data_IF_623773309926
#
_entry.id   IF_623773309926
#
_cell.length_a   1.000
_cell.length_b   1.000
_cell.length_c   1.000
_cell.angle_alpha   90.00
_cell.angle_beta   90.00
_cell.angle_gamma   90.00
#
_symmetry.space_group_name_H-M   'P 1'
#
loop_
_entity.id
_entity.type
_entity.pdbx_description
1 polymer ?
#
# COMPACT_ATOMS: atom_id res chain seq x y z
N UNK A 1 26.13 7.11 24.97
CA UNK A 1 25.45 7.23 23.64
C UNK A 1 23.92 7.48 23.85
N UNK A 2 23.23 8.40 23.46
CA UNK A 2 22.14 8.82 23.66
C UNK A 2 21.20 8.27 22.64
N UNK A 3 20.08 7.65 22.99
CA UNK A 3 19.41 6.94 22.26
C UNK A 3 18.23 8.15 22.58
N UNK A 4 17.59 8.43 21.11
CA UNK A 4 16.25 9.46 21.23
C UNK A 4 15.51 8.82 19.58
N UNK A 5 14.70 8.08 19.83
CA UNK A 5 13.81 7.59 18.95
C UNK A 5 12.49 8.93 19.14
N UNK A 6 12.08 9.71 18.72
CA UNK A 6 11.17 10.89 18.40
C UNK A 6 9.91 10.25 18.47
N UNK A 7 9.07 9.97 18.91
CA UNK A 7 7.79 9.47 19.16
C UNK A 7 6.72 9.88 18.02
N UNK A 8 6.90 9.56 16.17
CA UNK A 8 5.39 9.81 15.67
C UNK A 8 4.55 9.48 15.66
N UNK A 9 3.61 10.11 17.29
CA UNK A 9 2.39 9.70 17.34
C UNK A 9 1.49 9.99 15.99
N UNK A 10 0.20 8.53 15.58
CA UNK A 10 -0.46 8.56 14.66
C UNK A 10 -1.13 9.73 14.60
N UNK A 11 -1.34 11.27 14.12
CA UNK A 11 -2.38 12.48 13.98
C UNK A 11 -3.06 11.90 12.81
N UNK A 12 -4.25 11.55 13.11
CA UNK A 12 -5.33 12.16 12.16
C UNK A 12 -6.02 10.78 11.36
N UNK A 13 -6.17 9.27 12.51
CA UNK A 13 -7.47 8.42 12.16
C UNK A 13 -8.24 8.33 12.71
N UNK A 14 -8.41 9.40 13.95
CA UNK A 14 -9.71 9.26 15.02
C UNK A 14 -10.59 10.59 14.58
N UNK A 15 -11.54 10.24 13.64
CA UNK A 15 -13.32 11.00 13.36
C UNK A 15 -14.45 10.36 12.34
N UNK A 16 -13.76 9.21 11.63
CA UNK A 16 -14.65 8.54 10.69
C UNK A 16 -14.50 6.56 11.31
N UNK A 17 -15.98 6.00 11.96
CA UNK A 17 -16.14 4.44 11.68
C UNK A 17 -15.73 4.07 10.74
N UNK A 18 -14.89 4.36 9.63
CA UNK A 18 -13.67 3.54 8.36
C UNK A 18 -12.82 2.84 8.92
N UNK A 19 -12.42 1.69 7.95
CA UNK A 19 -11.04 1.23 8.55
C UNK A 19 -10.00 2.36 8.15
N UNK A 20 -9.24 2.46 9.06
CA UNK A 20 -7.96 3.06 8.47
C UNK A 20 -6.75 2.85 7.30
N UNK A 21 -7.11 3.69 6.31
CA UNK A 21 -6.40 3.36 4.80
C UNK A 21 -4.89 3.54 5.37
N UNK A 22 -4.23 2.63 4.66
CA UNK A 22 -2.72 2.91 4.67
C UNK A 22 -1.89 3.17 3.33
N UNK A 23 -1.03 3.70 2.84
CA UNK A 23 -0.28 3.52 1.57
C UNK A 23 0.31 2.50 1.33
N UNK A 24 -0.22 1.76 0.04
CA UNK A 24 0.61 -0.03 -0.22
C UNK A 24 1.42 0.98 -1.79
N UNK A 25 2.49 0.68 -1.83
CA UNK A 25 3.01 0.40 -3.25
C UNK A 25 2.87 -1.06 -3.68
N UNK A 26 2.58 -1.18 -4.89
CA UNK A 26 1.58 -2.36 -5.65
C UNK A 26 2.57 -2.45 -7.03
N UNK A 27 3.54 -3.66 -6.70
CA UNK A 27 4.67 -3.49 -8.20
C UNK A 27 3.65 -5.11 -9.01
N UNK A 28 4.01 -4.37 -10.44
CA UNK A 28 3.21 -5.37 -11.30
C UNK A 28 4.50 -5.45 -12.44
N UNK A 29 4.60 -6.13 -12.96
CA UNK A 29 4.96 -6.66 -14.74
C UNK A 29 3.94 -6.96 -15.58
N UNK A 30 4.45 -5.98 -16.37
CA UNK A 30 3.23 -6.38 -17.75
C UNK A 30 3.36 -7.05 -18.68
N UNK A 31 2.96 -7.14 -19.28
CA UNK A 31 3.18 -8.08 -20.72
C UNK A 31 4.46 -8.34 -20.95
N UNK A 32 4.77 -6.63 -21.68
CA UNK A 32 6.09 -6.47 -22.27
C UNK A 32 7.80 -6.90 -20.91
N UNK A 33 7.37 -7.47 -19.87
CA UNK A 33 8.06 -7.37 -19.03
C UNK A 33 8.39 -6.27 -17.80
N UNK A 34 7.74 -5.20 -18.17
CA UNK A 34 8.00 -3.85 -17.35
C UNK A 34 7.74 -3.89 -16.38
N UNK A 35 8.13 -4.08 -15.09
CA UNK A 35 7.89 -3.45 -13.56
C UNK A 35 7.71 -2.15 -13.77
N UNK A 36 5.80 -2.03 -13.21
CA UNK A 36 5.50 -0.76 -12.55
C UNK A 36 4.99 -0.65 -11.41
N UNK A 37 5.42 0.14 -11.02
CA UNK A 37 4.56 0.31 -9.40
C UNK A 37 3.78 1.69 -9.00
N UNK A 38 2.85 1.09 -8.28
CA UNK A 38 1.41 1.80 -8.19
C UNK A 38 1.58 2.25 -6.93
N UNK A 39 0.63 3.42 -6.34
CA UNK A 39 0.42 3.58 -4.76
C UNK A 39 -1.03 3.84 -4.51
N UNK A 40 -1.68 2.63 -4.20
CA UNK A 40 -3.18 2.52 -3.42
C UNK A 40 -2.85 2.80 -1.61
N UNK A 41 -4.17 3.37 -1.58
CA UNK A 41 -4.79 3.69 -0.65
C UNK A 41 -5.60 2.39 -0.19
N UNK A 42 -4.95 1.51 0.54
CA UNK A 42 -6.20 0.15 0.86
C UNK A 42 -6.15 0.37 2.73
N UNK A 43 -6.92 -0.42 3.05
CA UNK A 43 -7.26 -0.69 4.71
C UNK A 43 -6.13 -2.02 5.10
N UNK A 44 -5.71 -2.74 3.87
CA UNK A 44 -4.58 -3.59 4.12
C UNK A 44 -3.63 -3.67 2.74
N UNK A 45 -2.59 -4.29 2.79
CA UNK A 45 -1.89 -4.90 1.61
C UNK A 45 -2.88 -6.06 0.58
N UNK A 46 -3.39 -6.72 1.06
CA UNK A 46 -4.62 -7.39 0.46
C UNK A 46 -5.82 -7.07 -0.40
N UNK A 47 -5.99 -6.12 0.16
CA UNK A 47 -6.96 -5.27 -0.30
C UNK A 47 -6.45 -4.09 -1.26
N UNK A 48 -5.25 -3.82 -1.40
CA UNK A 48 -4.42 -3.23 -2.42
C UNK A 48 -4.30 -3.93 -2.97
N UNK A 49 -3.53 -5.63 -3.20
CA UNK A 49 -3.65 -6.27 -4.41
C UNK A 49 -4.67 -6.62 -4.96
N UNK A 50 -6.30 -6.76 -4.79
CA UNK A 50 -7.47 -6.81 -4.71
C UNK A 50 -7.74 -5.88 -6.00
N UNK A 51 -7.39 -4.64 -5.44
CA UNK A 51 -7.96 -3.17 -6.24
C UNK A 51 -6.88 -2.81 -7.16
N UNK A 52 -5.97 -3.31 -6.75
CA UNK A 52 -4.92 -3.67 -8.07
C UNK A 52 -5.40 -4.57 -9.25
N UNK A 53 -5.46 -5.88 -9.07
CA UNK A 53 -6.06 -6.90 -9.83
C UNK A 53 -7.22 -5.97 -10.68
N UNK A 54 -8.52 -5.65 -9.91
CA UNK A 54 -9.59 -5.53 -10.32
C UNK A 54 -9.09 -3.93 -11.53
N UNK A 55 -8.53 -2.92 -11.03
CA UNK A 55 -8.55 -1.65 -11.69
C UNK A 55 -7.47 -1.91 -13.09
N UNK A 56 -6.61 -2.82 -12.93
CA UNK A 56 -5.15 -2.80 -14.30
C UNK A 56 -5.49 -4.65 -14.82
N UNK A 57 -6.10 -5.05 -14.50
CA UNK A 57 -6.95 -6.47 -15.02
C UNK A 57 -5.09 -7.73 -14.86
N UNK A 58 -4.44 -7.31 -13.81
CA UNK A 58 -3.24 -7.80 -13.75
C UNK A 58 -3.23 -9.66 -13.03
N UNK A 59 -3.04 -10.14 -14.25
CA UNK A 59 -2.59 -11.75 -14.15
C UNK A 59 -1.54 -11.90 -12.79
N UNK A 60 -0.63 -11.36 -12.68
CA UNK A 60 0.50 -11.45 -12.65
C UNK A 60 1.14 -9.87 -11.51
N UNK A 61 0.45 -10.15 -10.54
CA UNK A 61 1.21 -9.35 -8.70
C UNK A 61 2.56 -10.03 -8.33
N UNK A 62 3.04 -9.00 -8.27
CA UNK A 62 4.38 -9.34 -7.33
C UNK A 62 4.23 -9.98 -5.60
N UNK A 63 3.71 -8.52 -5.31
CA UNK A 63 3.38 -8.38 -4.03
C UNK A 63 3.11 -6.95 -3.64
N UNK A 64 2.07 -6.31 -3.05
CA UNK A 64 1.74 -4.96 -2.34
C UNK A 64 2.50 -4.72 -0.78
N UNK A 65 3.26 -3.83 -0.61
CA UNK A 65 4.15 -3.54 0.47
C UNK A 65 3.48 -2.55 1.03
N UNK A 66 3.61 -2.20 1.98
CA UNK A 66 3.18 -0.87 2.71
C UNK A 66 4.29 -0.03 2.63
N UNK A 67 4.08 1.24 1.86
CA UNK A 67 4.72 2.43 1.61
C UNK A 67 5.43 2.73 3.03
N UNK A 68 6.75 3.12 3.08
CA UNK A 68 7.16 3.33 4.30
C UNK A 68 7.52 4.90 4.27
#
# INVERSE_FOLDING_TARGET
MHLALVHSSPAAAAAMPGPALQRYAVVHVDDDGRRRAYSELAPSARAAEDRAVDRFGLPRLLRAWRAS
#
